data_IF_111849930635
#
_entry.id   IF_111849930635
#
_cell.length_a   1.000
_cell.length_b   1.000
_cell.length_c   1.000
_cell.angle_alpha   90.00
_cell.angle_beta   90.00
_cell.angle_gamma   90.00
#
_symmetry.space_group_name_H-M   'P 1'
#
loop_
_entity.id
_entity.type
_entity.pdbx_description
1 polymer ?
#
# COMPACT_ATOMS: atom_id res chain seq x y z
N UNK A 1 -12.26 16.99 -8.60
CA UNK A 1 -10.48 16.60 -8.39
C UNK A 1 -11.36 15.10 -8.29
N UNK A 2 -10.87 14.18 -9.46
CA UNK A 2 -11.04 12.76 -9.04
C UNK A 2 -10.77 12.07 -7.98
N UNK A 3 -11.37 11.38 -6.95
CA UNK A 3 -10.54 10.75 -5.78
C UNK A 3 -10.05 9.24 -6.18
N UNK A 4 -9.60 9.24 -7.73
CA UNK A 4 -9.31 8.11 -8.07
C UNK A 4 -7.68 8.67 -8.59
N UNK A 5 -7.79 10.13 -8.75
CA UNK A 5 -6.05 10.33 -9.70
C UNK A 5 -5.38 11.05 -8.40
N UNK A 6 -4.07 10.44 -8.36
CA UNK A 6 -2.77 10.51 -7.78
C UNK A 6 -2.19 11.02 -8.10
N UNK A 7 -1.48 12.27 -7.38
CA UNK A 7 -0.41 13.10 -7.95
C UNK A 7 1.31 12.27 -7.87
N UNK A 8 1.18 11.89 -8.97
CA UNK A 8 2.46 11.01 -9.14
C UNK A 8 4.12 12.13 -9.55
N UNK A 9 5.28 11.78 -8.90
CA UNK A 9 6.22 12.40 -9.43
C UNK A 9 6.59 12.49 -10.75
N UNK A 10 7.14 13.84 -11.26
CA UNK A 10 7.03 13.95 -12.81
C UNK A 10 8.49 13.83 -13.02
N UNK A 11 9.32 13.45 -12.57
CA UNK A 11 10.89 13.46 -12.70
C UNK A 11 11.23 11.80 -12.44
N UNK A 12 10.48 11.05 -11.80
CA UNK A 12 10.43 9.25 -11.85
C UNK A 12 10.03 8.60 -12.46
N UNK A 13 10.36 7.35 -13.34
CA UNK A 13 9.76 6.55 -13.88
C UNK A 13 8.87 6.09 -13.03
N UNK A 14 7.75 5.92 -13.73
CA UNK A 14 6.46 4.80 -13.03
C UNK A 14 6.41 3.50 -13.13
N UNK A 15 6.48 2.61 -12.77
CA UNK A 15 5.96 0.84 -12.89
C UNK A 15 5.12 0.13 -12.22
N UNK A 16 4.84 -0.92 -12.69
CA UNK A 16 3.38 -1.58 -12.09
C UNK A 16 3.83 -2.78 -12.20
N UNK A 17 3.77 -3.62 -10.76
CA UNK A 17 4.06 -5.05 -10.83
C UNK A 17 2.21 -5.47 -10.83
N UNK A 18 2.43 -6.90 -10.53
CA UNK A 18 1.13 -7.34 -10.56
C UNK A 18 1.46 -8.76 -10.36
N UNK A 19 1.44 -9.43 -9.06
CA UNK A 19 2.51 -10.26 -8.51
C UNK A 19 1.38 -11.85 -8.61
N UNK A 20 1.75 -12.68 -8.61
CA UNK A 20 1.19 -14.12 -9.33
C UNK A 20 0.02 -14.17 -7.96
N UNK A 21 -1.01 -14.49 -8.42
CA UNK A 21 -2.19 -14.37 -7.86
C UNK A 21 -2.21 -15.98 -6.73
N UNK A 22 -1.36 -16.80 -6.55
CA UNK A 22 -0.91 -17.55 -5.73
C UNK A 22 -0.46 -17.27 -4.63
N UNK A 23 0.36 -15.84 -4.67
CA UNK A 23 1.02 -15.24 -3.46
C UNK A 23 0.51 -13.94 -2.66
N UNK A 24 -0.37 -14.17 -2.24
CA UNK A 24 -0.56 -13.03 -1.77
C UNK A 24 -0.32 -12.32 -0.84
N UNK A 25 0.98 -12.56 -0.50
CA UNK A 25 2.09 -11.37 0.83
C UNK A 25 3.12 -11.14 -0.14
N UNK A 26 3.41 -11.51 -1.44
CA UNK A 26 4.35 -10.73 -2.60
C UNK A 26 3.87 -9.64 -2.64
N UNK A 27 2.90 -9.06 -2.38
CA UNK A 27 2.40 -7.43 -2.81
C UNK A 27 2.29 -6.65 -1.55
N UNK A 28 2.27 -7.28 -0.48
CA UNK A 28 3.31 -6.76 0.80
C UNK A 28 4.59 -6.69 0.73
N UNK A 29 5.51 -7.58 0.45
CA UNK A 29 6.28 -7.45 0.40
C UNK A 29 7.50 -6.84 -0.70
N UNK A 30 6.46 -6.54 -1.87
CA UNK A 30 6.67 -5.80 -2.66
C UNK A 30 7.08 -4.40 -2.16
N UNK A 31 5.81 -3.81 -1.11
CA UNK A 31 5.53 -2.23 -0.75
C UNK A 31 6.77 -2.16 -0.36
N UNK A 32 6.72 -2.91 1.23
CA UNK A 32 7.73 -2.84 1.92
C UNK A 32 9.32 -2.48 1.21
N UNK A 33 9.83 -3.40 0.05
CA UNK A 33 10.65 -3.35 -0.21
C UNK A 33 10.84 -1.77 -1.30
N UNK A 34 9.54 -1.54 -1.97
CA UNK A 34 9.35 0.42 -2.72
C UNK A 34 9.81 1.14 -1.20
N UNK A 35 8.91 0.78 -0.02
CA UNK A 35 9.10 2.14 0.76
C UNK A 35 10.75 1.87 1.46
N UNK A 36 11.31 1.02 1.09
CA UNK A 36 12.71 0.69 1.74
C UNK A 36 14.50 0.92 0.94
N UNK A 37 13.46 1.29 -0.91
CA UNK A 37 14.28 1.76 -1.54
C UNK A 37 13.87 3.14 -1.90
N UNK A 38 12.65 3.58 -1.55
CA UNK A 38 12.58 4.99 -2.16
C UNK A 38 13.43 5.88 -1.01
N UNK A 39 13.90 6.79 -1.99
CA UNK A 39 14.45 8.21 -1.56
C UNK A 39 13.50 9.29 -1.14
N UNK A 40 11.88 9.15 -0.83
CA UNK A 40 11.16 9.75 -0.18
C UNK A 40 10.78 9.14 0.75
N UNK A 41 10.91 10.14 1.95
CA UNK A 41 9.99 9.30 3.26
C UNK A 41 8.37 9.37 3.40
N UNK A 42 7.86 8.21 3.22
CA UNK A 42 6.89 7.84 3.38
C UNK A 42 6.27 8.28 4.46
N UNK A 43 5.29 9.22 4.62
CA UNK A 43 4.63 9.73 5.78
C UNK A 43 3.72 9.46 6.05
N UNK A 44 2.48 9.09 5.59
CA UNK A 44 1.32 8.75 5.04
C UNK A 44 0.29 7.48 4.42
N UNK A 45 -0.43 6.99 4.39
CA UNK A 45 -1.36 6.29 4.16
C UNK A 45 -2.48 6.08 4.32
N UNK A 46 -2.95 6.51 2.82
CA UNK A 46 -4.69 5.89 2.69
C UNK A 46 -4.81 5.39 2.27
N UNK A 47 -5.97 4.50 2.82
CA UNK A 47 -6.68 3.31 3.01
C UNK A 47 -8.04 2.96 2.55
N UNK A 48 -8.41 1.98 1.67
CA UNK A 48 -10.05 1.74 1.63
C UNK A 48 -9.96 0.42 2.12
N UNK A 49 -10.73 -0.25 2.99
CA UNK A 49 -10.92 -1.95 3.19
C UNK A 49 -12.16 -2.26 3.16
N UNK A 50 -12.51 -3.47 2.44
CA UNK A 50 -13.57 -4.06 2.12
C UNK A 50 -14.45 -4.34 3.56
N UNK A 51 -13.51 -3.89 4.38
CA UNK A 51 -14.37 -4.83 6.20
C UNK A 51 -15.02 -3.31 7.10
N UNK A 52 -16.03 -3.45 7.54
CA UNK A 52 -16.20 -2.51 8.40
C UNK A 52 -17.01 -3.21 9.85
N UNK A 53 -17.52 -2.41 10.56
CA UNK A 53 -18.14 -2.76 12.09
C UNK A 53 -19.08 -4.11 12.31
N UNK A 54 -19.87 -4.17 10.92
CA UNK A 54 -20.43 -5.10 10.68
C UNK A 54 -20.57 -6.96 10.09
N UNK A 55 -18.88 -6.99 10.38
CA UNK A 55 -17.63 -7.89 9.68
C UNK A 55 -17.56 -8.59 11.15
N UNK A 56 -17.58 -10.02 11.32
CA UNK A 56 -17.67 -11.02 12.23
C UNK A 56 -16.16 -11.43 11.88
N UNK A 57 -15.37 -10.71 12.26
CA UNK A 57 -13.86 -10.43 12.43
C UNK A 57 -13.32 -10.94 13.73
N UNK A 58 -12.30 -11.85 14.19
CA UNK A 58 -11.72 -12.21 15.10
C UNK A 58 -10.28 -12.20 15.42
N UNK A 59 -9.62 -12.30 16.44
CA UNK A 59 -7.87 -12.08 16.41
C UNK A 59 -7.57 -11.07 15.50
N UNK A 60 -6.23 -11.01 15.35
CA UNK A 60 -5.28 -10.23 14.99
C UNK A 60 -6.14 -9.44 13.87
N UNK A 61 -6.88 -9.78 13.01
CA UNK A 61 -7.80 -8.85 11.65
C UNK A 61 -8.33 -7.89 12.92
N UNK A 62 -8.92 -7.92 13.81
CA UNK A 62 -10.14 -7.27 14.65
C UNK A 62 -9.44 -6.70 15.49
N UNK A 63 -7.75 -6.67 16.04
CA UNK A 63 -7.28 -5.72 17.22
C UNK A 63 -6.71 -4.57 15.97
N UNK A 64 -6.33 -4.61 15.13
CA UNK A 64 -5.81 -3.75 13.75
C UNK A 64 -6.63 -3.28 13.54
N UNK A 65 -7.81 -3.64 13.26
CA UNK A 65 -9.28 -3.21 12.99
C UNK A 65 -9.50 -1.92 14.01
N UNK A 66 -9.72 -2.40 15.10
CA UNK A 66 -9.62 -1.51 15.82
C UNK A 66 -8.60 -0.53 16.42
N UNK A 67 -7.46 -1.20 16.05
CA UNK A 67 -6.13 -0.22 15.97
C UNK A 67 -6.43 1.54 15.45
N UNK A 68 -6.68 1.36 13.77
CA UNK A 68 -7.21 2.09 12.95
C UNK A 68 -8.11 2.68 13.09
N UNK A 69 -8.98 1.88 13.95
CA UNK A 69 -10.59 2.84 14.11
C UNK A 69 -10.70 3.70 15.35
N UNK A 70 -9.03 3.20 16.04
CA UNK A 70 -8.83 4.78 16.74
C UNK A 70 -8.12 6.23 16.20
N UNK A 71 -8.12 6.37 14.87
CA UNK A 71 -7.28 7.18 14.24
C UNK A 71 -8.52 8.62 14.01
N UNK A 72 -8.49 9.34 13.83
CA UNK A 72 -9.32 10.26 13.89
C UNK A 72 -9.31 10.49 12.37
N UNK A 73 -8.99 10.23 11.50
CA UNK A 73 -9.35 10.30 9.77
C UNK A 73 -9.45 9.29 9.92
N UNK A 74 -9.94 8.28 10.04
CA UNK A 74 -10.73 6.93 9.97
C UNK A 74 -12.00 7.03 10.25
N UNK A 75 -12.79 6.97 9.22
CA UNK A 75 -14.39 6.19 9.22
C UNK A 75 -14.76 4.61 9.14
N UNK A 76 -15.26 4.00 10.29
CA UNK A 76 -15.31 2.50 9.95
C UNK A 76 -17.04 2.13 9.80
N UNK A 77 -17.20 2.32 8.33
CA UNK A 77 -18.77 2.20 8.17
C UNK A 77 -19.29 0.96 8.86
N UNK A 78 -20.78 0.36 8.17
CA UNK A 78 -21.27 -0.87 8.49
C UNK A 78 -20.29 -2.00 7.33
N UNK A 79 -19.89 -1.70 6.26
CA UNK A 79 -19.37 -2.53 5.64
C UNK A 79 -17.80 -2.58 4.82
N UNK A 80 -17.29 -1.23 4.86
CA UNK A 80 -15.98 -0.93 4.48
C UNK A 80 -15.34 0.19 6.00
N UNK A 81 -14.02 0.11 5.65
CA UNK A 81 -12.92 1.12 6.43
C UNK A 81 -12.58 2.10 5.58
N UNK A 82 -12.34 3.26 5.57
CA UNK A 82 -12.08 4.60 4.44
C UNK A 82 -11.01 5.46 5.81
N UNK A 83 -9.84 5.77 5.39
CA UNK A 83 -9.26 6.84 6.16
C UNK A 83 -7.77 7.29 5.67
N UNK A 84 -7.20 8.70 6.11
CA UNK A 84 -5.43 8.34 6.14
C UNK A 84 -5.22 8.16 7.42
N UNK A 85 -3.51 7.63 7.61
CA UNK A 85 -3.14 7.53 9.07
C UNK A 85 -1.54 7.65 8.42
N UNK A 86 -1.07 8.17 10.08
CA UNK A 86 0.58 8.27 9.49
C UNK A 86 0.87 7.12 9.37
N UNK A 87 1.62 6.84 8.06
CA UNK A 87 2.40 5.46 8.37
C UNK A 87 3.66 5.63 9.00
N UNK A 88 3.75 4.38 10.18
CA UNK A 88 4.49 4.17 11.07
C UNK A 88 4.24 2.65 11.15
N UNK A 89 5.79 1.89 11.79
CA UNK A 89 5.83 0.26 11.61
C UNK A 89 4.69 -0.30 11.94
N UNK A 90 4.25 0.76 12.98
CA UNK A 90 2.80 -0.11 13.91
C UNK A 90 1.30 -0.35 12.93
N UNK A 91 1.43 1.29 12.72
CA UNK A 91 0.17 0.95 11.54
C UNK A 91 0.39 0.22 10.27
N UNK A 92 1.77 0.18 9.66
CA UNK A 92 2.41 -1.00 8.82
C UNK A 92 1.98 -2.37 8.92
N UNK A 93 2.52 -2.36 10.21
CA UNK A 93 2.02 -4.19 10.95
C UNK A 93 0.22 -4.32 10.66
N UNK A 94 -0.42 -2.88 11.50
CA UNK A 94 -1.81 -3.29 11.30
C UNK A 94 -2.39 -4.04 9.95
N UNK A 95 -1.52 -2.68 8.63
CA UNK A 95 -2.59 -2.90 7.39
C UNK A 95 -1.75 -4.48 7.04
N UNK A 96 -0.44 -4.69 7.56
CA UNK A 96 -0.34 -5.89 6.75
C UNK A 96 -1.06 -7.46 7.24
N UNK A 97 -1.96 -7.42 9.07
CA UNK A 97 -3.08 -7.99 9.39
C UNK A 97 -3.99 -7.72 8.36
N UNK A 98 -4.75 -6.62 7.56
CA UNK A 98 -6.08 -6.58 7.37
C UNK A 98 -5.72 -6.91 5.43
N UNK A 99 -4.21 -7.22 4.95
CA UNK A 99 -4.05 -7.26 3.87
C UNK A 99 -5.15 -7.52 2.91
N UNK A 100 -5.68 -8.97 3.18
CA UNK A 100 -6.83 -9.40 2.64
C UNK A 100 -8.24 -8.55 1.96
N UNK A 101 -8.31 -7.77 2.92
CA UNK A 101 -10.01 -6.96 2.84
C UNK A 101 -8.94 -5.18 2.11
N UNK A 102 -7.98 -5.12 1.68
CA UNK A 102 -7.41 -3.60 1.02
C UNK A 102 -8.05 -4.09 -0.43
N UNK A 103 -9.04 -3.14 -0.42
CA UNK A 103 -9.64 -2.90 -2.16
C UNK A 103 -8.07 -1.89 -2.68
N UNK A 104 -7.94 -0.88 -1.65
CA UNK A 104 -6.89 0.37 -1.88
C UNK A 104 -5.94 0.48 -0.73
N UNK A 105 -4.71 0.78 -1.22
CA UNK A 105 -4.11 1.81 -0.06
C UNK A 105 -2.81 2.56 -1.44
N UNK A 106 -2.76 4.10 -0.78
CA UNK A 106 -1.89 4.88 -1.53
C UNK A 106 -0.68 5.12 -0.82
N UNK A 107 0.36 5.45 -0.39
CA UNK A 107 1.00 5.58 0.32
C UNK A 107 1.72 7.48 -0.34
N UNK A 108 1.99 8.05 0.70
CA UNK A 108 2.17 9.60 0.41
C UNK A 108 3.54 9.93 0.99
N UNK A 109 4.25 10.83 0.51
CA UNK A 109 5.76 11.62 1.09
C UNK A 109 4.78 12.72 1.79
N UNK A 110 5.45 13.77 2.52
CA UNK A 110 5.04 14.67 3.24
C UNK A 110 4.17 15.87 1.64
N UNK A 111 4.96 16.17 0.87
CA UNK A 111 4.34 16.98 0.28
C UNK A 111 3.44 16.36 -0.57
N UNK A 112 2.94 15.52 -0.48
CA UNK A 112 1.72 14.96 -0.78
C UNK A 112 1.38 13.92 -2.02
N UNK A 113 2.81 13.74 -2.46
CA UNK A 113 3.18 12.94 -3.67
C UNK A 113 2.97 12.06 -3.59
N UNK A 114 2.78 10.98 -4.33
CA UNK A 114 2.69 9.12 -4.17
C UNK A 114 3.70 8.42 -4.32
N UNK A 115 4.14 7.67 -3.54
CA UNK A 115 4.91 6.60 -3.46
C UNK A 115 4.61 5.32 -4.40
N UNK A 116 3.51 4.85 -3.81
CA UNK A 116 3.08 3.62 -3.76
C UNK A 116 1.70 3.89 -4.21
N UNK A 117 0.49 2.91 -4.81
CA UNK A 117 -1.03 3.10 -5.15
C UNK A 117 -1.14 1.55 -5.48
N UNK A 118 -1.35 0.73 -3.94
CA UNK A 118 -2.12 -0.71 -4.32
C UNK A 118 -3.39 -0.34 -4.75
N UNK A 119 -3.97 -1.15 -5.47
CA UNK A 119 -5.17 -1.64 -6.18
C UNK A 119 -5.94 -2.68 -6.84
N UNK A 120 -7.11 -3.46 -6.32
CA UNK A 120 -6.91 -4.66 -6.88
C UNK A 120 -5.83 -5.83 -7.41
N UNK A 121 -5.22 -6.00 -6.08
CA UNK A 121 -4.13 -6.55 -5.93
C UNK A 121 -2.96 -6.53 -7.26
N UNK A 122 -3.15 -4.99 -7.70
CA UNK A 122 -1.95 -4.60 -8.09
C UNK A 122 -1.49 -3.55 -7.66
N UNK A 123 0.04 -3.16 -7.48
CA UNK A 123 1.13 -1.84 -7.29
C UNK A 123 1.52 -1.59 -8.47
N UNK A 124 1.36 0.16 -8.25
CA UNK A 124 1.87 1.23 -8.63
C UNK A 124 2.89 2.02 -8.07
N UNK A 125 3.74 2.56 -8.88
CA UNK A 125 5.09 3.00 -7.94
C UNK A 125 5.33 3.75 -8.83
N UNK A 126 6.44 4.94 -8.16
CA UNK A 126 7.69 5.77 -8.91
C UNK A 126 8.54 5.98 -7.71
N UNK A 127 9.70 5.38 -8.90
CA UNK A 127 11.21 4.95 -8.35
C UNK A 127 12.16 5.69 -9.08
N UNK A 128 13.37 6.17 -8.95
CA UNK A 128 14.74 6.21 -9.35
C UNK A 128 14.84 5.16 -9.92
N UNK A 129 15.47 4.75 -11.43
CA UNK A 129 15.86 3.43 -11.99
C UNK A 129 16.67 2.73 -11.50
N UNK A 130 18.01 3.11 -10.30
CA UNK A 130 18.52 2.44 -9.47
C UNK A 130 18.25 2.40 -8.24
N UNK A 131 16.92 2.47 -7.84
CA UNK A 131 16.22 2.33 -6.83
C UNK A 131 15.45 0.93 -6.91
N UNK A 132 15.06 0.90 -7.95
CA UNK A 132 14.05 -0.27 -9.13
C UNK A 132 14.71 -1.71 -8.59
N UNK A 133 16.22 -1.76 -8.74
CA UNK A 133 17.06 -2.44 -9.12
C UNK A 133 17.27 -3.43 -7.40
N UNK A 134 16.78 -2.01 -6.51
CA UNK A 134 16.97 -2.78 -5.04
C UNK A 134 15.66 -3.71 -4.76
N UNK A 135 14.90 -2.87 -5.12
CA UNK A 135 13.66 -3.58 -5.06
C UNK A 135 13.40 -4.92 -5.78
N UNK A 136 14.09 -5.09 -6.75
CA UNK A 136 13.90 -6.43 -7.85
C UNK A 136 15.10 -7.41 -6.69
N UNK A 137 15.79 -6.98 -6.15
CA UNK A 137 16.63 -7.87 -5.50
C UNK A 137 16.31 -7.62 -4.08
N UNK A 138 15.24 -7.15 -3.81
CA UNK A 138 14.35 -8.03 -2.13
C UNK A 138 13.39 -8.56 -2.23
N UNK A 139 13.04 -8.56 -3.47
CA UNK A 139 12.05 -9.55 -4.03
C UNK A 139 12.38 -11.01 -4.65
N UNK A 140 11.50 -11.80 -4.62
CA UNK A 140 11.16 -13.21 -5.27
C UNK A 140 11.58 -13.19 -6.67
N UNK A 141 12.67 -13.69 -7.64
CA UNK A 141 12.56 -13.48 -8.76
C UNK A 141 11.31 -14.10 -9.83
N UNK A 142 10.86 -14.40 -9.75
CA UNK A 142 9.20 -14.73 -9.57
C UNK A 142 8.05 -13.41 -9.35
N UNK A 143 8.41 -13.03 -8.79
CA UNK A 143 7.31 -11.46 -8.37
C UNK A 143 8.20 -10.37 -9.08
N UNK A 144 9.89 -10.53 -9.04
CA UNK A 144 10.82 -9.13 -9.44
C UNK A 144 10.47 -9.29 -11.04
N UNK A 145 10.71 -10.09 -11.88
CA UNK A 145 10.23 -10.97 -13.11
C UNK A 145 9.02 -9.92 -13.90
N UNK A 146 8.17 -9.53 -12.44
CA UNK A 146 6.75 -9.25 -12.74
C UNK A 146 6.23 -7.34 -13.05
N UNK A 147 7.69 -6.96 -12.50
CA UNK A 147 8.11 -5.74 -12.69
C UNK A 147 7.81 -4.68 -14.19
N UNK A 148 6.84 -4.11 -14.30
CA UNK A 148 7.05 -3.43 -15.80
C UNK A 148 7.06 -1.88 -15.73
N UNK A 149 8.17 -1.25 -16.02
CA UNK A 149 8.30 0.11 -16.62
C UNK A 149 6.60 0.48 -17.45
N UNK A 150 6.44 1.50 -16.78
CA UNK A 150 4.89 2.54 -17.03
C UNK A 150 5.13 3.92 -17.57
N UNK A 151 4.64 4.16 -19.41
CA UNK A 151 4.94 5.62 -19.66
C UNK A 151 4.04 6.51 -18.52
#
# INVERSE_FOLDING_TARGET
MDPESVAWPSTEPGYRLRPPATDEDAVLDALAAVLDASSRRAERVSVRLAIGRRVDVLGPEREALEALSGHNDVTVADDHTVGTVSLTAETFADLAELFADIERAVVWDPDGVAIADLRDGQMRFALPAKAVEQVRDGLDAAVADRIERVE
#
